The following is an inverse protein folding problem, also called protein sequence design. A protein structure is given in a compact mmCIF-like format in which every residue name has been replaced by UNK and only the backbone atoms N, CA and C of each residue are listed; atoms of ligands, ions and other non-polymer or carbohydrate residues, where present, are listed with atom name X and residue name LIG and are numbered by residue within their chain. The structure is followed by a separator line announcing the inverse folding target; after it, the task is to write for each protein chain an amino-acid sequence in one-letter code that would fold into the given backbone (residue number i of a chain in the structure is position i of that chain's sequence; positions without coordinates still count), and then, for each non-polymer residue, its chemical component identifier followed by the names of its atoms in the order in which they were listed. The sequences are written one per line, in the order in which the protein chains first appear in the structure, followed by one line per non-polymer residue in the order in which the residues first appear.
data_IF_052663288545
#
_entry.id   IF_052663288545
#
_cell.length_a   1.000
_cell.length_b   1.000
_cell.length_c   1.000
_cell.angle_alpha   90.00
_cell.angle_beta   90.00
_cell.angle_gamma   90.00
#
_symmetry.space_group_name_H-M   'P 1'
#
loop_
_entity.id
_entity.type
_entity.pdbx_description
1 polymer ?
#
# COMPACT_ATOMS: atom_id res chain seq x y z
N UNK A 1 -33.51 -13.87 -12.05
CA UNK A 1 -33.19 -12.88 -11.60
C UNK A 1 -31.55 -12.88 -10.49
N UNK A 2 -30.68 -12.79 -11.43
CA UNK A 2 -29.48 -12.63 -10.91
C UNK A 2 -29.39 -11.34 -9.82
N UNK A 3 -29.19 -11.91 -8.61
CA UNK A 3 -29.07 -10.68 -7.52
C UNK A 3 -27.47 -9.96 -8.24
N UNK A 4 -27.73 -9.02 -8.51
CA UNK A 4 -25.84 -8.40 -8.60
C UNK A 4 -25.35 -8.23 -7.26
N UNK A 5 -24.43 -8.98 -6.81
CA UNK A 5 -23.68 -9.04 -5.63
C UNK A 5 -23.12 -7.45 -5.97
N UNK A 6 -22.78 -6.53 -4.79
CA UNK A 6 -22.34 -5.05 -5.07
C UNK A 6 -21.17 -5.39 -4.00
N UNK A 7 -20.29 -5.80 -5.15
CA UNK A 7 -18.91 -5.40 -4.56
C UNK A 7 -18.25 -3.76 -4.23
N UNK A 8 -18.22 -3.84 -3.04
CA UNK A 8 -17.53 -2.71 -2.77
C UNK A 8 -15.85 -2.79 -2.31
N UNK A 9 -15.26 -2.11 -2.66
CA UNK A 9 -13.60 -1.97 -2.93
C UNK A 9 -13.54 -1.15 -1.80
N UNK A 10 -12.75 -0.96 -0.91
CA UNK A 10 -12.36 -0.12 0.08
C UNK A 10 -10.81 -0.27 -0.16
N UNK A 11 -10.39 -0.08 -0.86
CA UNK A 11 -8.87 -0.04 -1.46
C UNK A 11 -8.28 1.71 -0.44
N UNK A 12 -6.85 1.42 0.57
CA UNK A 12 -6.02 2.58 0.64
C UNK A 12 -5.84 3.49 -0.35
N UNK A 13 -5.54 2.62 -1.60
CA UNK A 13 -4.97 3.19 -2.86
C UNK A 13 -5.84 2.55 -4.32
N UNK A 14 -6.74 3.65 -4.51
CA UNK A 14 -7.24 3.03 -6.09
C UNK A 14 -6.52 2.54 -7.06
N UNK A 15 -6.84 1.45 -7.82
CA UNK A 15 -6.04 1.04 -9.08
C UNK A 15 -5.80 2.18 -10.16
N UNK A 16 -4.78 3.00 -10.52
CA UNK A 16 -3.86 3.58 -11.21
C UNK A 16 -4.21 2.82 -12.92
N UNK A 17 -5.94 2.93 -13.26
CA UNK A 17 -5.39 3.24 -15.29
C UNK A 17 -4.57 4.33 -15.37
N UNK A 18 -3.99 3.87 -16.73
CA UNK A 18 -2.70 5.35 -16.83
C UNK A 18 -2.93 6.66 -16.74
N UNK A 19 -4.53 7.24 -16.50
CA UNK A 19 -4.94 8.62 -16.85
C UNK A 19 -5.16 8.80 -15.61
N UNK A 20 -5.75 8.02 -14.23
CA UNK A 20 -5.86 8.87 -12.57
C UNK A 20 -5.24 8.51 -11.88
N UNK A 21 -4.12 8.89 -11.34
CA UNK A 21 -2.79 8.75 -10.38
C UNK A 21 -3.72 9.35 -9.31
N UNK A 22 -4.41 8.61 -8.53
CA UNK A 22 -4.73 8.89 -6.64
C UNK A 22 -3.91 8.59 -6.04
N UNK A 23 -2.99 9.80 -5.37
CA UNK A 23 -1.85 9.76 -4.31
C UNK A 23 -2.30 9.27 -2.86
N UNK A 24 -1.34 8.54 -2.11
CA UNK A 24 -1.55 8.77 -1.14
C UNK A 24 -2.24 9.80 -0.61
N UNK A 25 -2.75 10.11 0.83
CA UNK A 25 -3.41 11.35 1.22
C UNK A 25 -1.79 11.89 1.55
N UNK A 26 -2.44 13.32 1.07
CA UNK A 26 -1.06 14.37 1.68
C UNK A 26 -0.34 13.89 2.96
N UNK A 27 -1.36 14.07 3.71
CA UNK A 27 0.11 13.96 5.06
C UNK A 27 0.54 12.51 5.33
N UNK A 28 0.24 11.21 4.53
CA UNK A 28 1.17 10.43 4.87
C UNK A 28 2.32 10.97 3.88
N UNK A 29 2.11 11.44 2.30
CA UNK A 29 3.18 11.86 1.64
C UNK A 29 4.19 12.84 2.54
N UNK A 30 3.87 13.45 3.17
CA UNK A 30 4.45 14.43 4.09
C UNK A 30 5.38 13.77 4.81
N UNK A 31 4.77 12.32 5.84
CA UNK A 31 5.73 11.73 6.74
C UNK A 31 6.75 11.08 5.94
N UNK A 32 6.67 10.29 4.65
CA UNK A 32 7.57 9.83 4.01
C UNK A 32 8.12 10.61 3.04
N UNK A 33 7.90 11.99 2.87
CA UNK A 33 8.78 12.84 2.46
C UNK A 33 9.89 13.00 3.50
N UNK A 34 9.47 13.15 4.99
CA UNK A 34 10.59 13.06 6.11
C UNK A 34 11.36 12.21 6.11
N UNK A 35 10.84 10.83 6.02
CA UNK A 35 11.42 9.50 6.52
C UNK A 35 11.04 8.77 5.48
N UNK A 36 12.22 8.66 4.08
CA UNK A 36 11.77 7.79 2.95
C UNK A 36 12.02 6.19 3.13
N UNK A 37 12.36 5.53 4.69
CA UNK A 37 12.45 3.95 4.54
C UNK A 37 10.96 3.48 5.29
N UNK A 38 10.04 4.31 5.12
CA UNK A 38 8.52 4.43 4.95
C UNK A 38 7.90 3.67 3.54
N UNK A 39 8.95 4.08 2.68
CA UNK A 39 8.40 3.48 1.05
C UNK A 39 9.42 1.94 1.03
N UNK A 40 8.64 1.21 -0.32
CA UNK A 40 9.04 0.29 -0.38
C UNK A 40 10.52 0.64 -1.07
N UNK A 41 11.35 -0.41 -1.14
CA UNK A 41 12.86 -0.17 -1.93
C UNK A 41 13.79 -1.16 -2.24
N UNK A 42 14.27 -1.00 -3.36
CA UNK A 42 14.99 -2.30 -3.98
C UNK A 42 16.24 -2.12 -3.67
N UNK A 43 16.78 -3.16 -4.27
CA UNK A 43 18.93 -3.48 -4.26
C UNK A 43 19.38 -2.31 -4.69
N UNK A 44 18.79 -1.36 -6.04
CA UNK A 44 19.42 -0.13 -6.02
C UNK A 44 19.12 1.16 -5.35
N UNK A 45 18.32 0.78 -4.29
CA UNK A 45 17.90 1.99 -3.69
C UNK A 45 16.38 2.75 -4.53
N UNK A 46 15.88 2.16 -5.42
CA UNK A 46 15.04 3.24 -5.62
C UNK A 46 13.96 3.09 -4.84
N UNK A 47 13.09 4.13 -4.68
CA UNK A 47 11.77 4.00 -3.67
C UNK A 47 10.62 4.15 -4.46
N UNK A 48 9.88 3.27 -4.07
CA UNK A 48 8.22 3.31 -4.45
C UNK A 48 7.35 4.03 -3.02
N UNK A 49 6.73 5.42 -4.07
CA UNK A 49 5.62 5.86 -3.12
C UNK A 49 4.11 5.67 -3.26
N UNK A 50 3.49 4.59 -4.30
CA UNK A 50 2.77 4.27 -4.36
C UNK A 50 1.65 3.50 -3.10
N UNK A 51 2.84 2.83 -1.98
CA UNK A 51 2.06 2.04 -1.11
C UNK A 51 3.09 2.67 0.06
N UNK A 52 2.77 2.38 1.43
CA UNK A 52 3.63 2.70 2.49
C UNK A 52 3.96 1.42 3.12
N UNK A 53 5.53 0.83 3.19
CA UNK A 53 5.97 -0.21 3.65
C UNK A 53 5.58 -1.33 4.67
N UNK A 54 5.03 -2.81 3.93
CA UNK A 54 4.50 -3.55 5.28
C UNK A 54 5.29 -3.53 6.89
N UNK A 55 6.71 -3.73 6.64
CA UNK A 55 7.71 -3.65 7.55
C UNK A 55 7.57 -1.91 8.61
N UNK A 56 6.49 -0.90 8.36
CA UNK A 56 6.42 0.08 8.72
C UNK A 56 4.85 -0.70 9.55
N UNK A 57 3.89 -1.47 9.69
CA UNK A 57 3.14 -1.71 10.05
C UNK A 57 2.50 -1.68 11.57
N UNK A 58 3.82 -1.63 12.13
CA UNK A 58 3.80 -1.94 13.89
C UNK A 58 4.95 -0.62 14.19
N UNK A 59 5.19 0.40 13.19
CA UNK A 59 5.69 1.60 14.05
C UNK A 59 5.02 2.65 14.05
N UNK A 60 5.18 3.83 15.20
CA UNK A 60 4.07 4.48 15.18
C UNK A 60 4.99 6.24 14.00
N UNK A 61 4.58 6.13 13.09
CA UNK A 61 5.02 6.89 11.52
C UNK A 61 4.15 7.67 11.67
N UNK A 62 3.02 8.11 11.83
CA UNK A 62 2.23 8.91 11.46
C UNK A 62 1.30 9.49 12.61
N UNK A 63 2.26 10.37 13.54
CA UNK A 63 1.90 11.31 14.71
C UNK A 63 1.53 10.50 15.66
N UNK A 64 2.25 9.70 16.12
CA UNK A 64 1.35 8.81 16.96
C UNK A 64 0.55 7.67 16.51
N UNK A 65 0.13 7.36 15.39
CA UNK A 65 -0.65 6.56 15.28
C UNK A 65 0.42 5.24 14.00
N UNK A 66 0.35 3.55 14.31
CA UNK A 66 0.64 3.03 13.11
C UNK A 66 0.07 3.27 12.02
N UNK A 67 0.63 2.46 11.11
CA UNK A 67 -0.37 2.40 9.70
C UNK A 67 -1.72 1.84 9.64
N UNK A 68 -1.46 0.40 10.64
CA UNK A 68 -2.37 -0.87 10.42
C UNK A 68 -3.38 0.12 11.71
N UNK A 69 -3.29 1.21 12.39
CA UNK A 69 -3.94 1.71 12.76
C UNK A 69 -4.55 2.71 12.27
N UNK A 70 -3.96 3.25 11.52
CA UNK A 70 -4.84 4.03 10.42
C UNK A 70 -5.70 3.38 9.48
N UNK A 71 -5.19 2.15 8.97
CA UNK A 71 -6.64 1.71 8.24
C UNK A 71 -7.61 1.01 8.83
N UNK A 72 -7.18 0.35 10.21
CA UNK A 72 -8.40 -0.26 10.97
C UNK A 72 -9.42 1.30 11.71
N UNK A 73 -8.67 2.36 11.59
CA UNK A 73 -9.82 3.69 11.74
C UNK A 73 -10.73 4.08 10.66
N UNK A 74 -9.85 3.90 9.32
CA UNK A 74 -10.55 4.17 8.57
C UNK A 74 -11.87 2.97 7.96
N UNK A 75 -11.41 1.92 8.08
CA UNK A 75 -12.25 0.83 7.58
C UNK A 75 -13.54 0.60 8.54
N UNK A 76 -13.32 0.87 10.05
CA UNK A 76 -14.47 1.65 11.27
C UNK A 76 -15.15 2.85 10.57
N UNK A 77 -14.65 3.67 10.16
CA UNK A 77 -15.33 5.14 9.91
C UNK A 77 -16.02 4.72 8.68
N UNK A 78 -15.88 4.00 7.37
CA UNK A 78 -16.49 3.37 6.57
C UNK A 78 -17.14 2.56 6.74
N UNK A 79 -17.43 1.26 7.38
CA UNK A 79 -18.15 0.68 8.09
C UNK A 79 -19.39 1.38 8.80
N UNK A 80 -19.50 2.25 9.22
CA UNK A 80 -20.26 3.09 10.05
C UNK A 80 -21.01 4.14 9.85
N UNK A 81 -19.88 4.70 8.13
CA UNK A 81 -21.08 5.67 7.43
C UNK A 81 -21.41 4.88 5.96
N UNK A 82 -21.26 3.88 5.80
CA UNK A 82 -21.67 2.90 4.54
C UNK A 82 -22.19 1.53 5.04
N UNK A 83 -23.23 1.65 6.21
CA UNK A 83 -23.70 0.14 6.57
C UNK A 83 -24.82 -0.41 5.98
N UNK A 84 -25.22 0.51 4.44
CA UNK A 84 -25.94 0.20 3.76
C UNK A 84 -25.17 -0.28 2.33
N UNK A 85 -24.24 -0.17 2.36
CA UNK A 85 -23.04 -0.75 1.26
C UNK A 85 -22.41 -1.87 1.77
N UNK A 86 -22.94 -3.06 0.87
CA UNK A 86 -22.46 -4.48 0.41
C UNK A 86 -22.39 -5.82 1.53
N UNK A 87 -22.65 -6.89 1.08
CA UNK A 87 -22.25 -8.20 2.23
C UNK A 87 -20.47 -8.14 2.00
N UNK A 88 -19.83 -7.23 1.09
CA UNK A 88 -18.52 -8.14 0.78
C UNK A 88 -17.80 -6.92 0.49
N UNK A 89 -16.70 -7.00 1.67
CA UNK A 89 -15.45 -6.35 0.93
C UNK A 89 -14.45 -6.15 1.31
N UNK A 90 -13.71 -5.56 -0.36
CA UNK A 90 -12.31 -5.98 -0.48
C UNK A 90 -11.15 -4.98 0.08
N UNK A 91 -9.90 -5.25 1.08
CA UNK A 91 -9.17 -4.45 1.37
C UNK A 91 -7.72 -4.55 0.18
N UNK A 92 -7.74 -3.38 0.15
CA UNK A 92 -6.02 -2.97 -0.84
C UNK A 92 -5.08 -3.21 0.30
N UNK A 93 -4.13 -4.10 -0.17
CA UNK A 93 -2.86 -4.67 0.93
C UNK A 93 -1.57 -3.92 0.41
N UNK A 94 -1.88 -3.13 -0.82
CA UNK A 94 -0.47 -2.84 -1.68
C UNK A 94 -0.81 -2.09 -2.77
N UNK A 95 0.35 -2.13 -3.51
CA UNK A 95 0.12 -1.71 -4.51
C UNK A 95 -1.15 -1.75 -5.78
N UNK A 96 -1.78 -1.19 -6.70
CA UNK A 96 -3.45 -1.27 -7.16
C UNK A 96 -3.79 -2.18 -5.97
N UNK A 97 -3.72 -2.39 -5.21
CA UNK A 97 -4.91 -2.89 -3.97
C UNK A 97 -4.54 -4.54 -3.96
N UNK A 98 -3.82 -4.98 -4.20
CA UNK A 98 -3.49 -6.33 -4.48
C UNK A 98 -2.07 -6.55 -2.92
N UNK A 99 -2.44 -7.44 -2.81
CA UNK A 99 -1.10 -8.12 -1.44
C UNK A 99 -0.55 -8.52 -2.28
N UNK A 100 0.86 -8.25 -2.55
CA UNK A 100 2.40 -7.84 -2.80
C UNK A 100 2.91 -6.64 -2.75
N UNK A 101 4.19 -7.37 -3.51
CA UNK A 101 5.82 -5.97 -3.19
C UNK A 101 5.84 -5.43 -4.24
N UNK A 102 5.66 -4.03 -4.83
CA UNK A 102 5.80 -3.22 -6.41
C UNK A 102 7.22 -3.51 -6.87
N UNK A 103 7.05 -4.93 -7.74
CA UNK A 103 8.63 -5.84 -7.82
C UNK A 103 8.53 -5.14 -9.22
N UNK A 104 7.22 -4.31 -9.78
CA UNK A 104 7.61 -4.53 -11.38
C UNK A 104 6.82 -2.97 -11.60
N UNK A 105 7.79 -1.59 -11.25
CA UNK A 105 7.23 -0.41 -10.90
C UNK A 105 7.56 0.10 -12.62
N UNK A 106 6.68 0.06 -13.39
CA UNK A 106 6.65 0.50 -14.64
C UNK A 106 6.53 2.02 -15.32
N UNK A 107 6.39 3.20 -13.66
CA UNK A 107 6.79 4.45 -14.14
C UNK A 107 8.05 4.36 -14.39
N UNK A 108 8.01 5.54 -15.26
CA UNK A 108 9.43 5.68 -15.84
C UNK A 108 10.29 4.98 -16.30
N UNK A 109 10.14 4.00 -17.00
CA UNK A 109 10.38 2.86 -17.50
C UNK A 109 11.28 2.21 -16.77
N UNK A 110 10.84 1.93 -15.63
CA UNK A 110 12.27 1.66 -14.12
C UNK A 110 11.93 -0.18 -14.45
N UNK A 111 10.91 -0.60 -15.03
CA UNK A 111 10.91 -2.00 -15.54
C UNK A 111 9.98 -2.14 -16.75
N UNK A 112 10.07 -2.57 -17.34
CA UNK A 112 9.17 -3.30 -19.35
C UNK A 112 9.47 -4.92 -18.99
N UNK A 113 7.94 -5.27 -19.72
CA UNK A 113 8.18 -6.48 -19.84
C UNK A 113 8.33 -7.25 -20.70
N UNK A 114 9.57 -8.59 -20.50
CA UNK A 114 9.60 -9.56 -19.56
C UNK A 114 10.20 -9.18 -18.65
N UNK A 115 10.67 -7.91 -18.34
CA UNK A 115 12.28 -7.91 -17.34
C UNK A 115 11.64 -8.95 -16.24
N UNK A 116 12.94 -9.34 -15.66
CA UNK A 116 13.23 -9.81 -14.13
C UNK A 116 12.58 -8.70 -12.95
N UNK A 117 11.99 -9.25 -12.20
CA UNK A 117 11.46 -8.50 -11.09
C UNK A 117 12.61 -7.81 -9.90
N UNK A 118 12.09 -6.97 -9.12
CA UNK A 118 13.40 -6.59 -8.24
C UNK A 118 12.48 -7.00 -6.64
N UNK A 119 13.01 -7.45 -5.57
CA UNK A 119 12.95 -7.35 -4.53
C UNK A 119 12.56 -5.95 -3.75
N UNK A 120 11.80 -5.72 -3.17
CA UNK A 120 11.24 -4.17 -2.55
C UNK A 120 11.47 -3.88 -1.02
N UNK A 121 12.44 -4.91 -0.42
CA UNK A 121 12.53 -5.25 0.97
C UNK A 121 14.07 -4.10 1.68
N UNK A 122 14.66 -3.58 0.96
CA UNK A 122 15.97 -2.95 1.23
C UNK A 122 15.59 -1.55 1.95
N UNK A 123 14.37 -1.27 2.27
CA UNK A 123 14.16 -0.33 3.49
C UNK A 123 14.58 -1.03 5.29
N UNK A 124 14.57 -0.18 6.07
CA UNK A 124 15.07 -0.71 7.38
C UNK A 124 13.81 -1.77 7.98
N UNK A 125 12.26 -1.10 7.71
CA UNK A 125 10.91 -1.85 8.17
C UNK A 125 11.29 -3.48 7.56
N UNK A 126 10.96 -2.85 6.03
CA UNK A 126 11.37 -4.67 5.44
C UNK A 126 12.54 -5.69 5.88
N UNK A 127 13.65 -5.21 5.57
CA UNK A 127 14.97 -5.35 6.12
C UNK A 127 14.54 -6.53 7.56
N UNK A 128 13.68 -5.51 8.20
CA UNK A 128 14.19 -6.13 10.12
C UNK A 128 12.70 -7.65 9.77
N UNK A 129 11.80 -7.12 9.13
CA UNK A 129 10.40 -8.37 9.03
C UNK A 129 11.24 -9.84 8.49
N UNK A 130 12.20 -9.31 7.47
CA UNK A 130 13.06 -10.39 6.49
C UNK A 130 14.26 -11.14 6.84
N UNK A 131 14.95 -10.42 8.22
CA UNK A 131 15.58 -11.21 9.43
C UNK A 131 14.87 -11.91 10.25
N UNK A 132 14.13 -11.23 11.16
CA UNK A 132 12.88 -11.93 11.77
C UNK A 132 12.34 -12.97 11.39
N UNK A 133 11.81 -13.39 10.21
CA UNK A 133 11.14 -14.45 9.91
C UNK A 133 11.76 -15.33 8.80
N UNK A 134 12.95 -15.45 9.00
CA UNK A 134 14.06 -16.20 8.06
C UNK A 134 13.06 -16.62 6.26
N UNK A 135 14.55 -16.57 5.68
CA UNK A 135 14.06 -17.60 4.49
C UNK A 135 15.07 -18.33 4.82
#
# INVERSE_FOLDING_TARGET
MQTLERLSVVSFYLPTSMSLRVPLPKWVVEEVGKDQDLAYTDQWGRRNYEYVSLGCDSILVFKGRTPVQCYSDFMRAFRDNFKHLSDTIVVGMGPAGELRFPSYPEQNGTWKFPGIEAFQCYNKGDALVTVLHGF
#
